data_IF_770258109892
#
_entry.id   IF_770258109892
#
_cell.length_a   1.000
_cell.length_b   1.000
_cell.length_c   1.000
_cell.angle_alpha   90.00
_cell.angle_beta   90.00
_cell.angle_gamma   90.00
#
_symmetry.space_group_name_H-M   'P 1'
#
loop_
_entity.id
_entity.type
_entity.pdbx_description
1 polymer ?
#
# COMPACT_ATOMS: atom_id res chain seq x y z
N UNK A 1 18.89 26.50 17.30
CA UNK A 1 19.99 25.96 16.29
C UNK A 1 20.12 24.27 16.38
N UNK A 2 19.43 23.84 15.21
CA UNK A 2 19.39 21.94 14.83
C UNK A 2 20.85 21.96 14.95
N UNK A 3 21.62 21.21 15.92
CA UNK A 3 22.62 20.58 15.92
C UNK A 3 22.49 19.41 14.18
N UNK A 4 23.36 20.00 13.62
CA UNK A 4 23.17 18.61 12.28
C UNK A 4 24.49 17.47 13.23
N UNK A 5 23.28 16.27 13.15
CA UNK A 5 24.12 14.97 13.60
C UNK A 5 25.37 15.03 12.67
N UNK A 6 26.50 14.05 12.92
CA UNK A 6 27.66 14.03 12.20
C UNK A 6 26.81 12.46 11.01
N UNK A 7 27.97 12.51 9.83
CA UNK A 7 27.41 11.28 9.08
C UNK A 7 27.25 9.98 9.67
N UNK A 8 28.09 9.52 10.64
CA UNK A 8 28.39 8.51 11.73
C UNK A 8 26.80 8.30 12.30
N UNK A 9 26.34 9.38 13.44
CA UNK A 9 25.37 8.93 13.82
C UNK A 9 24.00 9.26 13.32
N UNK A 10 23.96 9.73 11.84
CA UNK A 10 22.85 9.49 10.57
C UNK A 10 22.65 8.05 10.40
N UNK A 11 23.77 7.58 10.26
CA UNK A 11 23.80 6.17 9.80
C UNK A 11 23.68 5.44 10.44
N UNK A 12 23.95 5.63 12.23
CA UNK A 12 23.05 4.72 13.12
C UNK A 12 22.00 5.06 13.18
N UNK A 13 21.48 6.22 13.37
CA UNK A 13 19.82 6.88 13.17
C UNK A 13 18.84 5.87 12.07
N UNK A 14 19.28 5.95 10.96
CA UNK A 14 18.50 5.43 9.72
C UNK A 14 19.18 4.20 8.90
N UNK A 15 20.48 3.62 8.94
CA UNK A 15 20.78 2.39 9.03
C UNK A 15 21.47 1.35 10.20
N UNK A 16 20.51 1.71 11.03
CA UNK A 16 20.50 0.67 12.63
C UNK A 16 20.90 -0.80 12.19
N UNK A 17 20.92 -1.54 11.08
CA UNK A 17 21.19 -2.99 10.50
C UNK A 17 22.05 -2.75 9.46
N UNK A 18 22.68 -1.97 9.29
CA UNK A 18 24.14 -1.36 8.19
C UNK A 18 23.64 -2.66 6.71
N UNK A 19 22.53 -2.02 6.73
CA UNK A 19 21.90 -2.49 5.21
C UNK A 19 22.30 -1.63 4.14
N UNK A 20 22.39 -2.66 3.03
CA UNK A 20 22.81 -1.99 1.75
C UNK A 20 22.54 -2.92 0.19
N UNK A 21 22.36 -2.44 -0.48
CA UNK A 21 21.80 -3.38 -1.80
C UNK A 21 22.34 -4.75 -1.53
N UNK A 22 23.51 -5.14 -1.56
CA UNK A 22 24.29 -6.55 -1.36
C UNK A 22 23.77 -6.94 -0.46
N UNK A 23 23.86 -6.73 1.15
CA UNK A 23 23.74 -7.26 2.26
C UNK A 23 21.84 -7.59 2.68
N UNK A 24 21.45 -6.89 1.87
CA UNK A 24 20.02 -7.33 1.89
C UNK A 24 19.28 -8.93 1.79
N UNK A 25 20.17 -9.32 0.74
CA UNK A 25 19.91 -11.24 0.27
C UNK A 25 20.50 -11.58 1.34
N UNK A 26 21.45 -11.38 2.46
CA UNK A 26 21.66 -12.68 2.76
C UNK A 26 21.19 -11.88 4.42
N UNK A 27 20.54 -10.86 5.10
CA UNK A 27 20.22 -10.03 5.89
C UNK A 27 18.78 -10.64 6.08
N UNK A 28 17.92 -10.33 5.15
CA UNK A 28 16.87 -9.94 5.28
C UNK A 28 16.19 -10.51 3.95
N UNK A 29 16.08 -12.41 3.66
CA UNK A 29 15.90 -12.74 2.54
C UNK A 29 14.42 -12.57 2.40
N UNK A 30 13.56 -12.88 3.52
CA UNK A 30 12.44 -12.82 3.71
C UNK A 30 11.88 -12.13 3.82
N UNK A 31 11.98 -10.71 3.52
CA UNK A 31 11.60 -9.50 3.21
C UNK A 31 11.57 -8.91 2.07
N UNK A 32 12.72 -9.73 1.21
CA UNK A 32 12.87 -9.26 -0.11
C UNK A 32 11.72 -10.44 -0.78
N UNK A 33 11.80 -11.30 -0.39
CA UNK A 33 10.56 -12.50 -0.78
C UNK A 33 9.33 -12.15 -1.37
N UNK A 34 8.78 -11.44 0.08
CA UNK A 34 7.49 -10.54 -0.01
C UNK A 34 7.49 -9.25 -0.89
N UNK A 35 8.21 -8.84 -1.02
CA UNK A 35 8.64 -7.31 -2.24
C UNK A 35 8.59 -7.89 -3.47
N UNK A 36 8.93 -8.80 -4.00
CA UNK A 36 9.03 -9.69 -5.36
C UNK A 36 7.26 -10.18 -5.18
N UNK A 37 6.81 -10.79 -4.29
CA UNK A 37 5.66 -11.27 -4.65
C UNK A 37 4.89 -10.08 -4.54
N UNK A 38 4.94 -9.23 -3.66
CA UNK A 38 4.40 -7.71 -3.72
C UNK A 38 4.23 -7.43 -5.43
N UNK A 39 5.59 -7.40 -5.98
CA UNK A 39 5.55 -6.47 -7.39
C UNK A 39 5.29 -7.42 -8.06
N UNK A 40 4.96 -8.79 -7.92
CA UNK A 40 4.39 -9.76 -9.12
C UNK A 40 2.31 -9.51 -9.37
N UNK A 41 2.20 -9.59 -7.62
CA UNK A 41 0.59 -9.70 -7.43
C UNK A 41 0.38 -7.81 -8.07
N UNK A 42 1.18 -6.74 -8.18
CA UNK A 42 0.79 -5.35 -8.52
C UNK A 42 0.66 -5.03 -10.08
N UNK A 43 1.73 -6.19 -11.08
CA UNK A 43 1.60 -6.12 -12.25
C UNK A 43 -0.12 -7.01 -12.45
N UNK A 44 0.10 -7.82 -12.15
CA UNK A 44 -1.39 -8.79 -12.30
C UNK A 44 -2.83 -7.79 -11.76
N UNK A 45 -2.72 -7.48 -10.79
CA UNK A 45 -3.68 -6.43 -10.79
C UNK A 45 -3.97 -5.26 -11.61
N UNK A 46 -2.89 -4.70 -12.27
CA UNK A 46 -3.02 -3.72 -13.00
C UNK A 46 -3.04 -4.28 -14.73
N UNK A 47 -2.28 -5.19 -15.19
CA UNK A 47 -2.71 -5.92 -16.27
C UNK A 47 -4.12 -6.77 -16.65
N UNK A 48 -4.24 -7.14 -15.63
CA UNK A 48 -5.90 -7.71 -15.82
C UNK A 48 -6.95 -7.39 -15.33
N UNK A 49 -6.75 -6.10 -14.56
CA UNK A 49 -8.03 -5.46 -13.96
C UNK A 49 -7.90 -3.84 -14.42
N UNK A 50 -7.20 -2.94 -13.77
CA UNK A 50 -6.94 -1.52 -13.62
C UNK A 50 -6.69 -1.33 -15.30
N UNK A 51 -5.59 -1.73 -15.84
CA UNK A 51 -6.03 -1.00 -17.42
C UNK A 51 -6.88 -1.38 -18.14
N UNK A 52 -8.02 -2.08 -17.54
CA UNK A 52 -9.68 -2.42 -18.28
C UNK A 52 -10.71 -1.06 -17.48
N UNK A 53 -10.10 -0.98 -16.44
CA UNK A 53 -10.94 -0.26 -15.49
C UNK A 53 -11.58 1.09 -15.85
N UNK A 54 -10.43 1.90 -16.85
CA UNK A 54 -10.18 3.40 -17.27
C UNK A 54 -9.87 4.22 -16.13
N UNK A 55 -9.02 3.75 -15.42
CA UNK A 55 -8.76 4.42 -14.01
C UNK A 55 -7.33 5.45 -14.11
N UNK A 56 -7.50 6.16 -13.71
CA UNK A 56 -6.58 7.49 -14.07
C UNK A 56 -5.14 7.16 -12.92
N UNK A 57 -4.21 7.23 -13.74
CA UNK A 57 -2.94 6.72 -12.34
C UNK A 57 -2.94 7.74 -11.49
N UNK A 58 -2.40 7.50 -10.04
CA UNK A 58 -2.62 8.13 -9.09
C UNK A 58 -0.90 8.42 -8.55
N UNK A 59 -0.77 9.12 -7.61
CA UNK A 59 1.10 9.20 -7.28
C UNK A 59 1.87 9.91 -8.31
N UNK A 60 2.91 9.74 -8.48
CA UNK A 60 3.78 9.17 -9.14
C UNK A 60 3.66 8.64 -10.52
N UNK A 61 2.66 7.63 -10.77
CA UNK A 61 2.17 7.12 -12.12
C UNK A 61 1.54 7.39 -12.85
N UNK A 62 0.90 9.33 -12.66
CA UNK A 62 -0.18 9.67 -13.23
C UNK A 62 1.09 10.33 -14.22
N UNK A 63 2.30 11.18 -13.36
CA UNK A 63 3.20 12.33 -14.05
C UNK A 63 3.69 10.71 -15.74
N UNK A 64 3.73 9.66 -15.22
CA UNK A 64 4.39 8.41 -15.97
C UNK A 64 3.31 8.40 -17.26
N UNK A 65 2.48 8.55 -16.72
CA UNK A 65 1.01 8.20 -17.75
C UNK A 65 0.96 9.19 -18.31
N UNK A 66 0.89 10.72 -18.30
CA UNK A 66 1.12 11.52 -18.90
C UNK A 66 2.09 11.67 -19.91
N UNK A 67 3.53 11.32 -19.71
CA UNK A 67 4.71 11.23 -20.19
C UNK A 67 4.41 10.38 -21.40
N UNK A 68 4.13 8.87 -21.49
CA UNK A 68 3.70 7.93 -22.44
C UNK A 68 2.40 8.07 -22.99
N UNK A 69 1.43 9.17 -22.61
CA UNK A 69 0.14 9.15 -23.42
C UNK A 69 0.51 10.00 -24.78
N UNK A 70 1.37 11.03 -24.30
CA UNK A 70 2.06 12.19 -25.44
C UNK A 70 2.72 11.54 -26.62
N UNK A 71 3.57 10.86 -26.30
CA UNK A 71 4.49 9.76 -26.75
C UNK A 71 4.15 8.61 -27.96
N UNK A 72 2.74 7.84 -27.17
CA UNK A 72 1.99 6.65 -27.65
C UNK A 72 3.54 5.77 -27.11
N UNK A 73 3.89 6.22 -26.11
CA UNK A 73 5.12 5.20 -25.24
C UNK A 73 4.73 4.06 -24.21
N UNK A 74 3.19 3.36 -24.20
CA UNK A 74 3.00 2.60 -23.21
C UNK A 74 3.45 1.69 -22.92
N UNK A 75 4.07 0.98 -23.90
CA UNK A 75 4.88 -0.35 -23.55
C UNK A 75 6.77 0.21 -22.68
N UNK A 76 6.59 1.21 -22.34
CA UNK A 76 7.54 1.36 -21.55
C UNK A 76 7.53 2.19 -20.19
N UNK A 77 6.20 2.19 -20.05
CA UNK A 77 5.83 2.64 -18.59
C UNK A 77 6.31 2.06 -17.45
N UNK A 78 6.72 1.30 -17.27
CA UNK A 78 8.01 0.81 -16.40
C UNK A 78 8.82 1.39 -16.22
N UNK A 79 9.88 2.05 -17.52
CA UNK A 79 11.05 2.54 -17.57
C UNK A 79 11.27 3.73 -16.89
N UNK A 80 9.87 4.80 -17.34
CA UNK A 80 9.58 5.74 -17.51
C UNK A 80 8.98 6.05 -15.35
N UNK A 81 8.79 4.95 -15.65
CA UNK A 81 7.95 4.77 -13.77
C UNK A 81 9.19 4.91 -12.73
N UNK A 82 10.50 3.98 -13.05
CA UNK A 82 11.29 4.09 -12.39
C UNK A 82 11.70 5.35 -12.81
N UNK A 83 12.66 6.41 -14.06
CA UNK A 83 12.83 7.57 -14.11
C UNK A 83 12.39 8.86 -13.28
N UNK A 84 11.01 8.74 -13.25
CA UNK A 84 10.65 9.69 -12.52
C UNK A 84 10.40 9.26 -11.07
N UNK A 85 10.65 8.09 -10.39
CA UNK A 85 10.94 7.81 -9.10
C UNK A 85 12.62 8.20 -8.43
N UNK A 86 13.30 8.07 -9.24
CA UNK A 86 14.37 7.74 -8.71
C UNK A 86 15.11 9.32 -8.15
N UNK A 87 14.56 10.36 -8.40
CA UNK A 87 14.42 12.24 -7.93
C UNK A 87 13.82 11.78 -6.57
N UNK A 88 13.12 11.39 -6.49
CA UNK A 88 12.29 11.32 -4.82
C UNK A 88 12.28 10.09 -3.86
N UNK A 89 13.13 8.92 -4.64
CA UNK A 89 14.19 8.03 -3.95
C UNK A 89 15.43 8.98 -3.57
N UNK A 90 16.02 9.79 -4.13
CA UNK A 90 16.89 10.45 -3.50
C UNK A 90 17.03 11.67 -2.59
N UNK A 91 15.49 12.37 -2.81
CA UNK A 91 15.28 13.83 -1.85
C UNK A 91 15.05 12.97 -0.82
N UNK A 92 14.18 11.62 -0.39
CA UNK A 92 14.13 10.95 0.25
C UNK A 92 14.48 9.93 1.26
N UNK A 93 16.18 9.44 0.46
CA UNK A 93 17.36 8.79 0.93
C UNK A 93 17.76 8.91 2.46
N UNK A 94 17.59 10.49 2.88
CA UNK A 94 17.89 10.99 3.79
C UNK A 94 17.15 10.91 4.97
N UNK A 95 15.93 10.90 4.75
CA UNK A 95 14.48 11.24 5.31
C UNK A 95 13.95 9.90 6.18
N UNK A 96 14.27 8.76 4.90
CA UNK A 96 13.29 7.81 5.65
C UNK A 96 14.79 6.53 5.93
N UNK A 97 14.32 5.50 6.58
CA UNK A 97 14.70 4.53 7.14
C UNK A 97 15.95 3.37 5.61
N UNK A 98 16.93 2.83 5.52
CA UNK A 98 17.57 2.49 4.91
C UNK A 98 17.06 1.46 4.17
N UNK A 99 16.63 0.47 5.25
CA UNK A 99 15.99 -0.92 4.86
C UNK A 99 15.12 -0.39 4.00
N UNK A 100 14.30 0.48 4.43
CA UNK A 100 12.79 0.89 3.92
C UNK A 100 12.91 1.18 2.19
N UNK A 101 14.14 1.98 2.44
CA UNK A 101 14.52 2.65 1.03
C UNK A 101 15.06 1.51 0.00
N UNK A 102 15.97 0.99 0.70
CA UNK A 102 16.85 -0.12 -0.30
C UNK A 102 15.18 -1.47 -1.14
N UNK A 103 14.46 -1.80 0.00
CA UNK A 103 13.69 -2.65 -0.33
C UNK A 103 12.44 -1.81 -1.31
N UNK A 104 12.54 -0.60 -1.36
CA UNK A 104 11.57 0.07 -2.06
C UNK A 104 12.43 0.25 -3.52
N UNK A 105 13.59 0.43 -3.80
CA UNK A 105 14.63 0.29 -4.82
C UNK A 105 14.48 -1.57 -5.46
N UNK A 106 14.44 -2.43 -4.71
CA UNK A 106 14.43 -3.55 -4.88
C UNK A 106 12.79 -3.72 -5.54
N UNK A 107 11.53 -3.11 -5.14
CA UNK A 107 10.48 -3.38 -5.59
C UNK A 107 10.66 -2.61 -7.04
N UNK A 108 10.88 -1.37 -6.80
CA UNK A 108 11.24 -1.28 -8.43
C UNK A 108 11.50 -1.80 -9.47
N UNK A 109 12.49 -2.06 -9.16
CA UNK A 109 12.98 -2.97 -10.35
C UNK A 109 12.28 -4.24 -10.41
N UNK A 110 12.05 -4.97 -9.04
CA UNK A 110 11.10 -6.11 -9.36
C UNK A 110 9.78 -5.73 -10.24
N UNK A 111 9.19 -4.96 -10.16
CA UNK A 111 8.01 -4.33 -11.13
C UNK A 111 8.55 -4.72 -12.18
N UNK A 112 9.41 -3.95 -12.97
CA UNK A 112 10.33 -3.37 -14.15
C UNK A 112 10.19 -4.72 -14.76
N UNK A 113 11.11 -6.47 -14.05
CA UNK A 113 10.59 -7.59 -14.16
C UNK A 113 9.73 -8.05 -14.33
N UNK A 114 9.02 -7.64 -13.86
CA UNK A 114 7.61 -8.72 -13.65
C UNK A 114 6.45 -8.06 -14.84
N UNK A 115 6.81 -6.78 -15.20
CA UNK A 115 6.24 -6.26 -16.28
C UNK A 115 6.90 -7.21 -17.73
N UNK A 116 7.65 -6.80 -17.56
CA UNK A 116 8.65 -7.78 -19.02
C UNK A 116 8.01 -9.23 -19.11
N UNK A 117 8.02 -10.07 -18.11
CA UNK A 117 7.49 -11.28 -17.94
C UNK A 117 6.47 -11.60 -18.40
N UNK A 118 5.49 -10.96 -18.12
CA UNK A 118 4.05 -10.79 -17.67
C UNK A 118 3.49 -10.14 -18.87
N UNK A 119 4.21 -9.24 -19.79
CA UNK A 119 3.73 -8.28 -20.41
C UNK A 119 4.64 -8.54 -22.22
N UNK A 120 5.55 -9.19 -22.28
CA UNK A 120 6.48 -9.53 -22.94
C UNK A 120 6.09 -11.66 -23.66
N UNK A 121 5.56 -12.03 -22.74
CA UNK A 121 5.46 -13.41 -23.12
C UNK A 121 3.93 -13.24 -23.12
N UNK A 122 3.59 -13.36 -24.97
CA UNK A 122 2.42 -13.90 -25.12
C UNK A 122 1.40 -14.66 -25.09
N UNK A 123 1.63 -15.55 -24.26
CA UNK A 123 0.84 -16.58 -23.63
C UNK A 123 0.20 -15.88 -22.17
N UNK A 124 1.13 -15.16 -21.50
CA UNK A 124 0.89 -14.75 -20.50
C UNK A 124 -0.26 -13.69 -20.40
N UNK A 125 0.31 -12.65 -21.16
CA UNK A 125 -0.52 -11.91 -21.31
C UNK A 125 -1.57 -12.19 -21.95
N UNK A 126 -1.82 -12.83 -22.94
CA UNK A 126 -3.33 -13.26 -23.14
C UNK A 126 -4.12 -13.86 -22.19
N UNK A 127 -3.68 -14.66 -21.71
CA UNK A 127 -4.72 -15.28 -20.06
C UNK A 127 -4.41 -14.20 -19.62
N UNK A 128 -3.48 -12.71 -18.93
CA UNK A 128 -4.35 -12.06 -18.06
C UNK A 128 -5.45 -10.95 -18.29
N UNK A 129 -5.21 -10.53 -19.79
CA UNK A 129 -5.83 -9.68 -20.56
C UNK A 129 -7.49 -10.21 -21.30
N UNK A 130 -7.25 -11.48 -21.76
CA UNK A 130 -8.05 -12.23 -22.65
C UNK A 130 -9.10 -13.01 -22.05
N UNK A 131 -8.09 -14.26 -21.02
CA UNK A 131 -9.33 -15.17 -20.57
C UNK A 131 -9.38 -14.61 -19.51
N UNK A 132 -8.86 -13.86 -18.41
CA UNK A 132 -9.81 -13.15 -17.32
C UNK A 132 -10.42 -12.28 -17.43
N UNK A 133 -11.68 -12.74 -17.59
CA UNK A 133 -12.33 -11.74 -17.95
C UNK A 133 -14.33 -12.17 -17.28
N UNK A 134 -14.69 -10.71 -16.25
CA UNK A 134 -16.12 -10.74 -15.81
C UNK A 134 -16.88 -10.74 -16.15
N UNK A 135 -16.60 -9.78 -17.51
CA UNK A 135 -18.00 -9.55 -18.68
C UNK A 135 -17.67 -9.89 -19.84
N UNK A 136 -18.86 -10.68 -20.52
CA UNK A 136 -18.23 -10.72 -22.48
C UNK A 136 -19.80 -10.43 -22.74
N UNK A 137 -19.62 -9.17 -23.55
CA UNK A 137 -21.37 -9.40 -24.20
C UNK A 137 -21.07 -9.90 -25.40
N UNK A 138 -22.43 -10.54 -25.77
CA UNK A 138 -22.59 -10.88 -27.27
C UNK A 138 -21.14 -11.94 -27.67
N UNK A 139 -21.26 -12.94 -26.76
CA UNK A 139 -20.62 -14.43 -27.31
C UNK A 139 -19.23 -13.85 -27.65
N UNK A 140 -18.35 -12.56 -27.38
CA UNK A 140 -17.20 -12.19 -27.29
C UNK A 140 -15.90 -12.71 -26.40
N UNK A 141 -15.00 -13.10 -26.86
CA UNK A 141 -14.01 -13.88 -25.91
C UNK A 141 -13.70 -13.17 -24.74
N UNK A 142 -13.51 -11.36 -24.88
CA UNK A 142 -13.28 -10.92 -23.72
C UNK A 142 -13.90 -9.21 -23.58
N UNK A 143 -14.13 -8.65 -22.62
CA UNK A 143 -14.50 -7.62 -22.70
C UNK A 143 -13.45 -6.52 -22.34
N UNK A 144 -13.15 -5.15 -23.58
CA UNK A 144 -12.15 -4.45 -22.87
C UNK A 144 -12.91 -2.89 -23.21
N UNK A 145 -12.75 -2.10 -22.23
CA UNK A 145 -13.69 -0.53 -22.14
C UNK A 145 -12.67 0.25 -23.20
N UNK A 146 -11.32 -0.59 -23.74
CA UNK A 146 -10.27 0.19 -24.96
C UNK A 146 -10.47 -0.26 -26.23
N UNK A 147 -11.63 -1.21 -26.23
CA UNK A 147 -11.06 -1.79 -27.57
C UNK A 147 -12.56 -1.71 -28.69
N UNK A 148 -12.50 -1.29 -29.53
CA UNK A 148 -13.84 -1.09 -30.68
C UNK A 148 -13.28 -1.33 -31.73
N UNK A 149 -12.41 -1.95 -32.06
CA UNK A 149 -12.18 -2.62 -33.08
C UNK A 149 -12.81 -4.09 -33.39
N UNK A 150 -14.02 -4.62 -34.39
CA UNK A 150 -14.60 -5.63 -34.42
C UNK A 150 -13.82 -6.61 -35.27
N UNK A 151 -12.35 -7.16 -34.70
CA UNK A 151 -11.23 -7.58 -34.68
C UNK A 151 -11.83 -8.81 -33.36
N UNK A 152 -12.23 -9.89 -33.83
CA UNK A 152 -13.10 -10.64 -33.18
C UNK A 152 -12.59 -11.31 -31.94
N UNK A 153 -11.89 -10.22 -30.80
CA UNK A 153 -10.84 -10.53 -29.61
C UNK A 153 -11.99 -10.05 -29.05
N UNK A 154 -11.71 -8.40 -28.81
CA UNK A 154 -12.71 -7.26 -27.29
C UNK A 154 -13.49 -6.69 -27.85
N UNK A 155 -14.93 -6.29 -27.17
CA UNK A 155 -16.11 -6.03 -27.58
C UNK A 155 -16.36 -4.84 -26.77
N UNK A 156 -16.63 -3.83 -26.87
CA UNK A 156 -17.12 -2.36 -25.53
C UNK A 156 -18.73 -2.41 -26.28
N UNK A 157 -19.99 -2.61 -25.06
CA UNK A 157 -20.89 -2.55 -25.55
C UNK A 157 -21.93 -1.61 -25.11
N UNK A 158 -21.24 -0.63 -24.24
CA UNK A 158 -21.86 1.02 -23.94
C UNK A 158 -21.93 0.99 -22.64
N UNK A 159 -21.53 -0.16 -21.92
CA UNK A 159 -21.98 -0.37 -20.41
C UNK A 159 -20.70 -0.16 -19.36
N UNK A 160 -21.13 0.60 -18.59
CA UNK A 160 -20.00 1.19 -17.79
C UNK A 160 -20.16 0.76 -16.15
N UNK A 161 -20.86 -0.29 -16.47
CA UNK A 161 -21.11 -0.93 -15.10
C UNK A 161 -19.69 -2.03 -14.51
N UNK A 162 -19.42 -2.69 -15.89
CA UNK A 162 -17.98 -3.29 -15.89
C UNK A 162 -16.80 -2.75 -15.28
N UNK A 163 -16.44 -1.39 -15.56
CA UNK A 163 -15.81 -0.60 -15.10
C UNK A 163 -15.41 -0.33 -14.05
N UNK A 164 -16.68 -0.49 -13.55
CA UNK A 164 -16.63 -0.13 -11.47
C UNK A 164 -16.16 -1.43 -11.12
N UNK A 165 -16.61 -2.49 -11.60
CA UNK A 165 -16.33 -3.71 -10.84
C UNK A 165 -15.03 -3.81 -11.05
N UNK A 166 -14.12 -4.28 -12.42
CA UNK A 166 -12.89 -4.18 -12.68
C UNK A 166 -12.02 -3.14 -11.94
N UNK A 167 -12.71 -1.76 -11.50
CA UNK A 167 -11.85 -1.06 -10.86
C UNK A 167 -11.74 -1.32 -9.21
N UNK A 168 -12.70 -1.70 -8.95
CA UNK A 168 -12.64 -2.43 -7.62
C UNK A 168 -12.05 -3.51 -7.00
N UNK A 169 -11.98 -4.48 -8.10
CA UNK A 169 -10.92 -5.56 -7.64
C UNK A 169 -9.45 -5.61 -7.83
N UNK A 170 -9.23 -4.47 -9.24
CA UNK A 170 -8.04 -3.99 -9.42
C UNK A 170 -7.33 -3.56 -7.92
N UNK A 171 -8.03 -2.63 -7.03
CA UNK A 171 -7.95 -1.56 -5.78
C UNK A 171 -7.57 -2.42 -5.00
N UNK A 172 -8.48 -3.55 -4.97
CA UNK A 172 -7.94 -4.59 -3.63
C UNK A 172 -6.90 -5.55 -3.87
N UNK A 173 -6.25 -5.94 -5.11
CA UNK A 173 -5.22 -6.60 -5.39
C UNK A 173 -3.96 -5.80 -5.37
N UNK A 174 -4.12 -4.42 -5.79
CA UNK A 174 -2.91 -3.12 -5.49
C UNK A 174 -2.81 -2.90 -3.69
N UNK A 175 -4.28 -2.70 -3.56
CA UNK A 175 -3.98 -3.06 -2.07
C UNK A 175 -3.21 -3.92 -1.16
N UNK A 176 -3.47 -5.10 -1.65
CA UNK A 176 -3.29 -6.54 -0.82
C UNK A 176 -1.69 -6.43 -0.97
N UNK A 177 -1.23 -6.14 -2.67
CA UNK A 177 -0.06 -5.73 -3.26
C UNK A 177 0.89 -4.72 -2.28
N UNK A 178 0.17 -3.59 -2.15
CA UNK A 178 0.52 -2.62 -1.34
C UNK A 178 1.37 -3.00 0.31
N UNK A 179 0.01 -3.49 1.04
CA UNK A 179 0.04 -3.83 2.23
C UNK A 179 0.99 -5.04 2.00
N UNK A 180 1.58 -6.09 1.74
CA UNK A 180 2.47 -6.76 1.24
C UNK A 180 3.79 -6.19 1.65
N UNK A 181 3.64 -5.53 0.87
CA UNK A 181 5.08 -4.20 0.63
C UNK A 181 5.14 -3.60 1.54
N UNK A 182 4.20 -2.96 2.45
CA UNK A 182 4.45 -2.49 3.64
C UNK A 182 4.74 -3.23 5.10
N UNK A 183 4.12 -4.48 5.02
CA UNK A 183 4.79 -5.84 6.12
C UNK A 183 6.15 -6.12 6.16
N UNK A 184 6.24 -5.84 4.77
CA UNK A 184 7.82 -6.49 4.28
C UNK A 184 8.97 -5.09 4.73
N UNK A 185 8.27 -4.25 5.12
CA UNK A 185 9.80 -2.88 5.66
C UNK A 185 10.09 -1.87 4.48
N UNK A 186 9.25 -2.51 2.89
CA UNK A 186 9.19 -1.79 2.19
C UNK A 186 7.83 -0.70 1.58
N UNK A 187 7.78 0.24 0.24
CA UNK A 187 6.62 0.00 -0.03
C UNK A 187 6.66 -0.51 -1.79
N UNK A 188 5.22 -0.29 -2.35
CA UNK A 188 4.74 -0.50 -3.63
C UNK A 188 5.44 1.44 -4.10
N UNK A 189 6.08 2.02 -4.63
CA UNK A 189 7.29 2.90 -4.92
C UNK A 189 6.50 3.95 -5.25
N UNK A 190 6.92 5.21 -5.60
CA UNK A 190 5.88 6.30 -6.03
C UNK A 190 5.95 7.14 -5.18
N UNK A 191 4.55 7.98 -5.15
CA UNK A 191 4.31 8.95 -4.21
C UNK A 191 4.13 8.02 -2.66
N UNK A 192 4.27 7.12 -2.73
CA UNK A 192 4.26 5.90 -1.10
C UNK A 192 5.72 6.35 -0.77
N UNK A 193 6.43 6.94 -1.06
CA UNK A 193 7.61 7.54 -0.59
C UNK A 193 7.36 8.42 0.62
N UNK A 194 6.67 9.38 0.14
CA UNK A 194 5.87 10.68 0.65
C UNK A 194 5.24 10.02 1.19
N UNK A 195 4.29 9.43 1.19
CA UNK A 195 3.37 8.77 2.52
C UNK A 195 4.23 7.93 3.37
N UNK A 196 5.06 7.14 3.48
CA UNK A 196 5.66 6.62 4.14
C UNK A 196 6.27 7.61 5.55
N UNK A 197 7.23 8.73 4.83
CA UNK A 197 7.76 9.88 5.33
C UNK A 197 6.97 10.93 6.35
N UNK A 198 5.23 11.23 5.80
CA UNK A 198 4.53 11.92 6.21
C UNK A 198 3.76 11.18 7.48
N UNK A 199 3.58 10.33 7.08
CA UNK A 199 2.78 9.05 8.23
C UNK A 199 3.91 8.69 9.25
N UNK A 200 5.58 8.83 8.95
CA UNK A 200 6.19 8.76 10.22
C UNK A 200 5.88 10.07 10.67
N UNK A 201 6.12 11.16 10.22
CA UNK A 201 6.36 12.05 11.02
C UNK A 201 4.90 12.86 12.10
N UNK A 202 3.92 12.40 11.28
CA UNK A 202 2.57 12.83 11.88
C UNK A 202 2.21 11.87 12.70
N UNK A 203 2.43 10.30 12.82
CA UNK A 203 1.78 9.17 13.69
C UNK A 203 0.71 8.94 13.40
N UNK A 204 -0.04 8.79 11.77
CA UNK A 204 -0.89 8.58 11.09
C UNK A 204 -1.35 7.27 10.15
N UNK A 205 -2.24 6.73 10.16
CA UNK A 205 -2.60 5.10 9.48
C UNK A 205 -1.78 5.95 7.67
N UNK A 206 -1.03 4.82 7.48
CA UNK A 206 -0.57 5.00 5.99
C UNK A 206 -1.82 4.99 5.30
N UNK A 207 -2.86 4.23 5.39
CA UNK A 207 -3.92 4.49 4.28
C UNK A 207 -4.31 5.82 4.11
N UNK A 208 -4.81 6.26 5.47
CA UNK A 208 -5.23 7.57 5.46
C UNK A 208 -4.03 9.15 4.94
N UNK A 209 -3.12 8.75 5.02
CA UNK A 209 -2.08 9.50 4.03
C UNK A 209 -1.25 9.25 2.80
N UNK A 210 -1.96 7.78 2.06
CA UNK A 210 -1.99 7.69 0.62
C UNK A 210 -2.85 8.15 0.33
N UNK A 211 -4.63 8.18 0.74
CA UNK A 211 -5.61 8.72 0.21
C UNK A 211 -5.45 10.14 -0.15
N UNK A 212 -4.81 11.11 0.83
CA UNK A 212 -4.68 12.31 1.13
C UNK A 212 -3.94 12.77 -0.46
N UNK A 213 -3.30 11.92 -0.16
CA UNK A 213 -1.47 12.28 -1.28
C UNK A 213 -1.96 11.92 -3.08
N UNK A 214 -2.85 10.46 -2.49
CA UNK A 214 -3.68 9.78 -4.45
C UNK A 214 -4.13 10.89 -4.63
N UNK A 215 -5.13 11.31 -3.77
CA UNK A 215 -5.91 12.47 -4.37
C UNK A 215 -5.68 13.99 -4.92
N UNK A 216 -4.79 14.23 -4.18
CA UNK A 216 -4.09 15.31 -4.58
C UNK A 216 -3.43 15.51 -6.02
N UNK A 217 -2.52 13.94 -6.30
CA UNK A 217 -2.56 13.55 -7.80
C UNK A 217 -3.35 13.16 -8.82
N UNK A 218 -4.39 12.68 -8.06
CA UNK A 218 -5.19 11.98 -9.18
C UNK A 218 -6.02 13.90 -9.58
N UNK A 219 -6.40 14.60 -8.24
CA UNK A 219 -7.20 15.79 -8.81
C UNK A 219 -5.78 16.60 -10.36
N UNK A 220 -4.75 16.47 -10.05
CA UNK A 220 -3.45 16.93 -11.18
C UNK A 220 -3.48 16.28 -12.23
N UNK A 221 -3.56 15.04 -12.49
CA UNK A 221 -4.03 14.35 -13.72
C UNK A 221 -4.89 14.39 -14.05
N UNK A 222 -6.21 14.39 -13.46
CA UNK A 222 -7.59 14.28 -14.37
C UNK A 222 -7.54 15.48 -15.04
N UNK A 223 -7.22 16.84 -14.59
CA UNK A 223 -7.34 18.16 -15.17
C UNK A 223 -6.29 18.22 -16.31
N UNK A 224 -4.91 17.82 -16.10
CA UNK A 224 -3.78 17.80 -17.25
C UNK A 224 -4.08 16.54 -18.36
N UNK A 225 -4.89 15.25 -17.81
CA UNK A 225 -4.95 14.45 -18.92
C UNK A 225 -6.57 15.08 -20.27
N UNK A 226 -7.63 15.67 -18.91
CA UNK A 226 -8.78 16.00 -19.39
C UNK A 226 -8.31 17.08 -20.52
N UNK A 227 -7.69 18.09 -20.19
CA UNK A 227 -7.23 19.31 -20.81
C UNK A 227 -6.49 18.57 -22.59
N UNK A 228 -5.96 17.87 -22.04
CA UNK A 228 -4.44 17.67 -23.47
C UNK A 228 -5.82 16.44 -24.22
N UNK A 229 -6.55 15.90 -24.04
CA UNK A 229 -7.64 15.27 -24.41
C UNK A 229 -8.60 16.58 -25.67
N UNK A 230 -9.12 17.24 -24.85
CA UNK A 230 -9.80 18.29 -25.31
C UNK A 230 -8.96 19.04 -26.81
N UNK A 231 -8.04 19.47 -26.24
CA UNK A 231 -7.10 19.51 -27.31
C UNK A 231 -6.75 18.54 -28.68
N UNK A 232 -7.07 17.87 -28.54
CA UNK A 232 -6.46 16.76 -29.62
C UNK A 232 -5.00 16.34 -29.26
N UNK A 233 -4.14 16.27 -28.22
CA UNK A 233 -2.93 16.20 -28.03
C UNK A 233 -2.63 14.77 -27.83
N UNK A 234 -3.56 13.77 -27.66
CA UNK A 234 -3.30 12.72 -27.34
C UNK A 234 -4.59 11.92 -28.35
N UNK A 235 -4.45 12.02 -29.91
CA UNK A 235 -5.41 11.57 -30.54
C UNK A 235 -5.28 9.87 -31.34
N UNK A 236 -4.52 9.37 -30.76
CA UNK A 236 -4.34 7.96 -31.04
C UNK A 236 -4.50 7.14 -29.80
N UNK A 237 -5.81 7.31 -28.99
CA UNK A 237 -5.78 6.70 -27.49
C UNK A 237 -7.04 6.91 -27.98
N UNK A 238 -7.61 5.36 -26.92
CA UNK A 238 -8.97 5.05 -26.81
C UNK A 238 -9.80 6.00 -26.30
N UNK A 239 -9.88 7.29 -25.73
CA UNK A 239 -10.60 8.51 -25.17
C UNK A 239 -11.06 9.21 -25.87
N UNK A 240 -10.87 9.42 -27.37
CA UNK A 240 -11.33 10.35 -27.93
C UNK A 240 -11.93 9.04 -29.07
N UNK A 241 -11.30 7.96 -30.05
CA UNK A 241 -11.23 6.98 -30.69
C UNK A 241 -13.12 6.70 -30.88
N UNK A 242 -13.99 6.94 -30.19
CA UNK A 242 -15.30 6.35 -31.25
C UNK A 242 -16.58 7.68 -32.06
N UNK A 243 -17.32 6.72 -32.90
CA UNK A 243 -18.52 8.02 -33.14
C UNK A 243 -19.66 8.06 -32.16
N UNK A 244 -19.57 7.38 -31.14
CA UNK A 244 -20.32 7.38 -29.74
C UNK A 244 -19.50 8.43 -28.12
N UNK A 245 -18.05 8.70 -28.40
CA UNK A 245 -16.88 9.27 -27.43
C UNK A 245 -17.43 10.67 -28.79
N UNK A 246 -17.98 11.13 -29.61
CA UNK A 246 -18.49 12.49 -29.81
C UNK A 246 -19.38 12.49 -29.47
N UNK A 247 -20.77 11.48 -29.04
CA UNK A 247 -22.20 11.77 -28.55
C UNK A 247 -22.00 11.95 -27.17
N UNK A 248 -21.03 11.53 -26.16
CA UNK A 248 -20.86 11.45 -24.91
C UNK A 248 -19.67 11.43 -24.19
N UNK A 249 -18.72 12.28 -24.55
CA UNK A 249 -17.29 12.55 -23.75
C UNK A 249 -17.17 12.96 -22.58
N UNK A 250 -18.34 13.30 -22.00
CA UNK A 250 -18.73 13.96 -20.08
C UNK A 250 -19.04 12.25 -19.54
N UNK A 251 -19.69 11.86 -19.95
CA UNK A 251 -19.77 10.54 -19.52
C UNK A 251 -19.01 9.91 -19.08
N UNK A 252 -18.08 8.99 -20.04
CA UNK A 252 -16.63 8.81 -19.79
C UNK A 252 -15.48 9.44 -18.58
N UNK A 253 -15.68 10.70 -19.08
CA UNK A 253 -14.54 11.59 -17.66
C UNK A 253 -15.11 11.74 -16.58
N UNK A 254 -16.62 11.26 -16.42
CA UNK A 254 -17.27 10.72 -14.68
C UNK A 254 -16.77 9.69 -14.81
N UNK A 255 -16.92 9.07 -15.37
CA UNK A 255 -16.75 7.53 -14.76
C UNK A 255 -15.38 6.94 -14.46
N UNK A 256 -14.19 7.87 -15.10
CA UNK A 256 -12.81 7.65 -14.67
C UNK A 256 -13.08 8.77 -13.09
N UNK A 257 -13.56 9.88 -13.04
CA UNK A 257 -13.36 10.60 -12.25
C UNK A 257 -13.87 9.61 -10.67
N UNK A 258 -15.01 8.92 -11.28
CA UNK A 258 -15.53 7.83 -10.19
C UNK A 258 -15.10 6.44 -9.71
N UNK A 259 -14.42 6.31 -10.82
CA UNK A 259 -14.01 4.93 -10.33
C UNK A 259 -12.26 4.94 -10.20
N UNK A 260 -11.49 6.58 -10.33
CA UNK A 260 -10.27 6.56 -9.31
C UNK A 260 -10.22 7.13 -7.97
N UNK A 261 -11.54 7.72 -7.76
CA UNK A 261 -11.93 8.48 -6.33
C UNK A 261 -12.19 6.84 -6.03
N UNK A 262 -12.98 6.08 -6.41
CA UNK A 262 -13.36 4.52 -5.78
C UNK A 262 -12.05 3.50 -5.15
N UNK A 263 -11.22 3.54 -6.21
CA UNK A 263 -9.44 3.22 -6.88
C UNK A 263 -8.93 3.44 -5.32
N UNK A 264 -9.08 4.71 -5.01
CA UNK A 264 -8.27 5.28 -4.09
C UNK A 264 -8.35 4.75 -2.77
N UNK A 265 -9.86 5.29 -2.93
CA UNK A 265 -10.76 4.53 -1.23
C UNK A 265 -10.60 3.09 -1.19
N UNK A 266 -10.27 2.29 -2.14
CA UNK A 266 -10.75 1.07 -1.62
C UNK A 266 -8.98 0.32 -1.14
N UNK A 267 -8.26 1.08 -2.28
CA UNK A 267 -6.66 0.64 -2.06
C UNK A 267 -6.05 1.11 -0.51
N UNK A 268 -6.96 2.37 -0.12
CA UNK A 268 -6.58 3.22 1.27
C UNK A 268 -6.91 2.33 2.30
N UNK A 269 -8.39 2.03 2.11
CA UNK A 269 -8.66 0.74 3.21
C UNK A 269 -8.50 -0.82 3.23
N UNK A 270 -7.95 -1.40 2.17
CA UNK A 270 -6.98 -2.35 2.38
C UNK A 270 -5.85 -2.45 2.89
N UNK A 271 -4.97 -1.14 2.85
CA UNK A 271 -3.97 -0.66 3.35
C UNK A 271 -3.99 -0.99 4.96
N UNK A 272 -4.83 0.25 5.59
CA UNK A 272 -5.43 0.13 6.72
C UNK A 272 -5.76 -1.23 7.84
N UNK A 273 -6.61 -1.83 6.63
CA UNK A 273 -7.21 -3.47 7.10
C UNK A 273 -5.80 -4.31 7.14
N UNK A 274 -5.03 -4.01 6.53
CA UNK A 274 -4.03 -5.17 6.57
C UNK A 274 -2.58 -4.47 7.22
N UNK A 275 -2.51 -3.73 7.22
CA UNK A 275 -1.19 -2.76 7.82
C UNK A 275 -1.52 -1.24 8.97
N UNK A 276 -2.48 -2.15 9.50
CA UNK A 276 -2.98 -0.55 11.11
C UNK A 276 -1.41 -0.43 11.44
N UNK A 277 -0.40 0.25 11.00
CA UNK A 277 0.36 0.83 12.22
C UNK A 277 0.95 1.15 13.02
N UNK A 278 -0.24 2.26 13.15
CA UNK A 278 -0.17 3.24 14.21
C UNK A 278 -1.37 3.24 15.34
N UNK A 279 -2.35 2.20 14.76
CA UNK A 279 -3.39 1.66 15.48
C UNK A 279 -3.06 1.21 16.83
N UNK A 280 -3.96 1.72 17.94
CA UNK A 280 -3.51 1.48 19.07
C UNK A 280 -4.43 0.64 20.11
N UNK A 281 -4.19 -0.34 21.08
CA UNK A 281 -5.14 -0.80 21.62
C UNK A 281 -4.51 -1.17 23.12
N UNK A 282 -5.42 -0.99 24.15
CA UNK A 282 -5.40 -1.29 25.53
C UNK A 282 -5.45 -2.46 25.87
N UNK A 283 -4.42 -3.17 26.67
CA UNK A 283 -4.29 -4.55 26.68
C UNK A 283 -5.12 -4.66 28.59
N UNK A 284 -5.87 -5.00 28.82
CA UNK A 284 -5.69 -5.60 30.53
C UNK A 284 -5.86 -7.32 30.58
N UNK A 285 -4.93 -7.14 31.43
CA UNK A 285 -3.91 -8.77 31.51
C UNK A 285 -4.59 -8.76 33.18
N UNK A 286 -5.48 -10.18 33.38
CA UNK A 286 -5.72 -10.41 34.88
C UNK A 286 -4.78 -12.06 34.82
N UNK A 287 -4.64 -12.28 36.19
CA UNK A 287 -3.80 -13.33 36.83
C UNK A 287 -3.37 -13.25 38.21
N UNK A 288 -3.49 -14.16 38.42
CA UNK A 288 -3.16 -14.25 40.03
C UNK A 288 -1.07 -14.57 40.47
N UNK A 289 -0.75 -14.23 39.34
CA UNK A 289 1.18 -14.36 39.16
C UNK A 289 1.59 -13.37 38.89
N UNK A 290 0.61 -12.20 38.93
CA UNK A 290 1.29 -10.44 38.39
C UNK A 290 2.69 -10.16 38.43
N UNK A 291 3.18 -10.21 39.86
CA UNK A 291 4.63 -9.87 40.08
C UNK A 291 5.78 -10.99 38.66
N UNK A 292 5.43 -11.91 38.79
CA UNK A 292 6.41 -12.71 37.49
C UNK A 292 6.71 -11.95 36.71
N UNK A 293 4.64 -11.71 35.91
CA UNK A 293 4.38 -10.93 34.58
C UNK A 293 5.33 -9.76 34.71
N UNK A 294 5.01 -8.60 35.90
CA UNK A 294 6.11 -7.99 36.29
C UNK A 294 7.25 -7.80 36.27
N UNK A 295 7.99 -8.41 36.51
CA UNK A 295 9.37 -8.80 36.50
C UNK A 295 9.69 -9.39 34.79
N UNK A 296 8.81 -9.98 34.60
CA UNK A 296 9.22 -10.66 33.33
C UNK A 296 9.52 -9.48 32.06
N UNK A 297 8.21 -8.73 32.20
CA UNK A 297 8.14 -7.11 31.12
C UNK A 297 9.38 -6.61 31.78
N UNK A 298 9.79 -6.03 32.78
CA UNK A 298 11.03 -5.52 33.24
C UNK A 298 12.31 -6.53 32.56
N UNK A 299 12.32 -7.36 32.78
CA UNK A 299 13.78 -8.48 31.59
C UNK A 299 13.34 -8.29 30.58
N UNK A 300 12.42 -8.49 29.75
CA UNK A 300 12.48 -7.73 28.21
C UNK A 300 12.32 -6.51 27.97
N UNK A 301 12.74 -6.09 29.13
CA UNK A 301 12.67 -4.21 28.58
C UNK A 301 11.61 -3.56 27.93
N UNK A 302 10.02 -4.09 28.27
CA UNK A 302 8.73 -3.93 27.98
C UNK A 302 8.72 -2.13 28.02
N UNK A 303 8.85 -1.96 26.68
CA UNK A 303 8.91 0.12 26.74
C UNK A 303 7.56 0.99 26.89
N UNK A 304 6.41 0.24 26.93
CA UNK A 304 5.04 0.86 27.24
C UNK A 304 5.48 0.78 28.70
N UNK A 305 4.36 2.13 28.88
CA UNK A 305 4.01 2.06 30.55
C UNK A 305 2.82 1.19 30.76
N UNK A 306 2.76 0.59 31.80
CA UNK A 306 1.65 -0.11 32.66
C UNK A 306 1.17 -0.19 34.39
N UNK A 307 0.22 0.08 34.24
CA UNK A 307 -0.32 0.10 35.70
C UNK A 307 -0.74 -0.98 36.26
N UNK A 308 -0.74 -1.32 37.73
CA UNK A 308 -1.06 -2.60 37.99
C UNK A 308 -2.12 -2.16 39.11
N UNK A 309 -3.19 -2.89 39.47
CA UNK A 309 -4.53 -2.91 40.16
C UNK A 309 -4.15 -4.33 40.91
N UNK A 310 -4.45 -4.15 42.41
CA UNK A 310 -5.23 -5.20 42.96
C UNK A 310 -6.42 -5.43 43.40
N UNK A 311 -7.16 -6.60 43.61
CA UNK A 311 -8.49 -6.77 43.56
C UNK A 311 -8.75 -8.24 44.27
N UNK A 312 -10.04 -8.70 44.79
CA UNK A 312 -10.66 -9.39 45.18
C UNK A 312 -11.96 -10.05 43.87
N UNK A 313 -11.44 -11.11 43.16
CA UNK A 313 -12.72 -11.76 42.52
C UNK A 313 -13.66 -12.17 43.27
N UNK A 314 -14.73 -11.37 42.54
CA UNK A 314 -16.23 -11.81 43.03
C UNK A 314 -17.26 -13.13 42.75
N UNK A 315 -16.63 -13.57 41.78
CA UNK A 315 -16.72 -15.41 41.76
C UNK A 315 -15.64 -16.36 42.22
N UNK A 316 -14.71 -16.40 42.88
CA UNK A 316 -14.06 -17.32 43.46
C UNK A 316 -13.30 -16.73 44.78
N UNK A 317 -13.68 -15.65 45.04
CA UNK A 317 -13.29 -14.75 46.08
C UNK A 317 -11.72 -14.60 46.52
N UNK A 318 -11.10 -14.81 45.70
CA UNK A 318 -9.48 -14.74 45.25
C UNK A 318 -8.77 -13.52 45.15
N UNK A 319 -7.82 -13.36 45.72
CA UNK A 319 -6.83 -12.03 45.29
C UNK A 319 -6.17 -12.15 43.66
N UNK A 320 -6.32 -11.14 42.92
CA UNK A 320 -5.68 -11.51 41.70
C UNK A 320 -5.40 -9.96 41.46
N UNK A 321 -4.46 -10.13 40.37
CA UNK A 321 -3.66 -8.76 40.22
C UNK A 321 -4.28 -8.06 38.27
N UNK A 322 -4.52 -7.13 38.06
CA UNK A 322 -4.67 -6.76 36.80
C UNK A 322 -4.03 -5.74 36.10
N UNK A 323 -3.03 -5.96 35.00
CA UNK A 323 -2.26 -5.12 34.22
C UNK A 323 -2.80 -4.56 33.42
N UNK A 324 -2.16 -3.09 33.02
CA UNK A 324 -3.55 -1.92 32.11
C UNK A 324 -2.35 -1.70 31.60
N UNK A 325 -2.23 -2.18 30.10
CA UNK A 325 -1.15 -1.80 29.59
C UNK A 325 -1.32 -0.48 28.09
N UNK A 326 -0.92 0.32 27.05
CA UNK A 326 -1.66 0.41 25.74
C UNK A 326 -0.20 0.07 24.92
N UNK A 327 -0.84 -1.05 23.81
CA UNK A 327 0.51 -1.21 23.21
C UNK A 327 -0.04 -0.98 21.49
N UNK A 328 0.88 -1.37 20.63
CA UNK A 328 0.61 -0.88 19.10
C UNK A 328 -0.24 -2.33 18.86
N UNK A 329 -1.17 -2.15 17.85
CA UNK A 329 -1.98 -3.47 17.54
C UNK A 329 -1.13 -4.38 16.24
N UNK A 330 0.15 -4.30 16.06
CA UNK A 330 0.82 -4.61 15.71
C UNK A 330 1.80 -5.88 16.57
N UNK A 331 2.14 -5.30 17.66
CA UNK A 331 2.68 -5.42 19.02
C UNK A 331 2.20 -6.49 19.58
N UNK A 332 1.01 -6.64 19.80
CA UNK A 332 -0.19 -7.23 20.90
C UNK A 332 0.09 -8.46 20.92
N UNK A 333 0.36 -9.36 19.49
CA UNK A 333 0.06 -10.62 19.27
C UNK A 333 1.63 -11.42 20.38
N UNK A 334 2.69 -10.65 20.31
CA UNK A 334 4.01 -10.68 20.84
C UNK A 334 3.51 -10.42 22.00
N UNK A 335 3.43 -9.64 22.74
CA UNK A 335 2.96 -9.24 24.00
C UNK A 335 2.43 -10.24 24.65
N UNK A 336 1.15 -10.60 24.25
CA UNK A 336 0.82 -11.34 24.75
C UNK A 336 1.03 -13.20 24.73
N UNK A 337 2.62 -13.53 23.65
CA UNK A 337 3.08 -14.39 23.63
C UNK A 337 3.94 -14.62 25.29
N UNK A 338 4.42 -13.41 25.28
CA UNK A 338 4.91 -13.66 26.41
C UNK A 338 4.88 -13.40 27.69
N UNK A 339 3.40 -12.45 27.87
CA UNK A 339 2.81 -13.19 29.12
C UNK A 339 2.44 -14.43 29.43
N UNK A 340 1.92 -15.24 28.42
CA UNK A 340 0.97 -16.68 28.41
C UNK A 340 2.58 -17.48 28.19
N UNK A 341 3.50 -16.97 28.18
CA UNK A 341 5.04 -18.12 28.75
C UNK A 341 4.88 -18.18 30.34
N UNK A 342 4.87 -16.48 30.84
CA UNK A 342 4.48 -16.71 32.49
C UNK A 342 3.30 -17.34 33.12
N UNK A 343 2.82 -17.02 32.36
CA UNK A 343 1.39 -17.78 32.88
C UNK A 343 0.32 -18.05 32.19
N UNK A 344 0.12 -19.69 31.42
CA UNK A 344 -0.56 -20.00 30.47
C UNK A 344 -2.36 -19.46 30.82
N UNK A 345 -2.75 -19.09 32.03
CA UNK A 345 -4.03 -19.00 32.44
C UNK A 345 -4.41 -17.79 32.59
N UNK A 346 -3.27 -16.62 31.97
CA UNK A 346 -3.97 -15.38 32.13
C UNK A 346 -5.05 -14.74 31.17
N UNK A 347 -5.70 -14.16 31.89
CA UNK A 347 -7.27 -13.81 30.95
C UNK A 347 -6.65 -12.24 30.48
N UNK A 348 -7.17 -12.32 29.21
CA UNK A 348 -6.16 -10.61 28.38
C UNK A 348 -7.31 -10.59 27.88
N UNK A 349 -8.09 -9.26 28.10
CA UNK A 349 -8.63 -8.72 27.58
C UNK A 349 -7.90 -7.36 26.40
N UNK A 350 -8.48 -7.22 25.19
CA UNK A 350 -8.40 -6.12 24.16
C UNK A 350 -9.02 -5.40 23.78
N UNK A 351 -9.08 -3.59 23.98
CA UNK A 351 -9.97 -2.53 23.95
C UNK A 351 -9.20 -2.23 22.97
N UNK A 352 -9.95 -1.43 21.69
CA UNK A 352 -9.45 -0.76 20.63
C UNK A 352 -9.42 0.10 21.61
N UNK A 353 -8.77 1.53 21.30
CA UNK A 353 -8.15 3.07 21.51
C UNK A 353 -8.65 3.71 20.40
N UNK A 354 -9.92 4.44 20.56
CA UNK A 354 -10.11 5.65 19.71
C UNK A 354 -9.02 6.70 19.40
N UNK A 355 -8.57 7.11 20.50
CA UNK A 355 -7.48 8.50 20.69
C UNK A 355 -6.95 8.59 21.72
N UNK A 356 -5.42 8.87 21.37
CA UNK A 356 -4.94 9.11 22.70
C UNK A 356 -4.06 10.17 22.54
N UNK A 357 -4.43 11.32 23.64
CA UNK A 357 -3.64 12.50 23.87
C UNK A 357 -2.43 12.84 24.80
N UNK A 358 -1.20 13.15 24.64
CA UNK A 358 -0.08 13.19 25.22
C UNK A 358 0.80 12.04 24.13
N UNK A 359 2.30 12.05 25.31
CA UNK A 359 3.28 11.22 24.20
C UNK A 359 3.11 9.93 24.45
N UNK A 360 3.22 9.06 23.40
CA UNK A 360 3.30 7.80 23.41
C UNK A 360 4.15 7.27 22.58
N UNK A 361 5.21 6.41 23.00
CA UNK A 361 6.36 6.40 22.53
C UNK A 361 6.11 5.39 20.97
N UNK A 362 6.72 5.60 20.32
CA UNK A 362 6.59 4.58 18.31
C UNK A 362 7.99 4.29 18.07
N UNK A 363 8.86 3.76 18.70
CA UNK A 363 9.91 4.71 18.35
C UNK A 363 10.61 2.79 17.77
N UNK A 364 9.73 1.60 18.69
CA UNK A 364 9.99 -0.05 18.07
C UNK A 364 8.83 -0.41 16.93
N UNK A 365 8.64 0.88 16.21
CA UNK A 365 7.33 0.61 15.08
C UNK A 365 8.59 -0.12 13.60
N UNK A 366 9.06 0.45 13.52
CA UNK A 366 10.25 -0.19 12.01
C UNK A 366 11.23 -1.13 12.29
#
# INVERSE_FOLDING_TARGET
>A
MKNKLSAQEWNKVYNTHNINFINVWKKSPKKLLLIFISAILFNIGVATFLSKAAVVATGTSSLTQIITFINNWDKYFGYFYVLINLPIIFVFWKKNPRLFMVLTCYWLFFQVVSQLILGQINFIDKFLTETITLYSPNGHKYWNAFNLNETSAGYYDGQTWPIIIYCIIGGVLDGIAAAIAWRAGGCVAGSNVIVYYVSRVKKMSIGKIAFIVAMSFATFSIIVLGALEVYDLIPSRPWKATWDAQKNPLTRLIVRIICTVIYIGVYSFVIDLMYPKYKKVKLEIYSTKIEKITEHLKLIRYNHSHNIYYGISGYTHKDFGRIETITLFLEKDWVIGQIKHVDSNAWISILPIHEVVGEFDTSYID
#
